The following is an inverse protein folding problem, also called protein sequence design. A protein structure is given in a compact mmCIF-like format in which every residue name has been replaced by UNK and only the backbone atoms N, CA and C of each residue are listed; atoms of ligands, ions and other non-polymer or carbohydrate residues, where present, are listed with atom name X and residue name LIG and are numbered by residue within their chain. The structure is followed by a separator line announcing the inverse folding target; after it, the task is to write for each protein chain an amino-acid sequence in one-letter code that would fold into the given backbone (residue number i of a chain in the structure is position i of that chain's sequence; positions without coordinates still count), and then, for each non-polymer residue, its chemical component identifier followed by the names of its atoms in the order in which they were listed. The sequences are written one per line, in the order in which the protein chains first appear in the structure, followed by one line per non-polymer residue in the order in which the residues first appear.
data_IF_367406463356
#
_entry.id   IF_367406463356
#
_cell.length_a   1.000
_cell.length_b   1.000
_cell.length_c   1.000
_cell.angle_alpha   90.00
_cell.angle_beta   90.00
_cell.angle_gamma   90.00
#
_symmetry.space_group_name_H-M   'P 1'
#
loop_
_entity.id
_entity.type
_entity.pdbx_description
1 polymer ?
#
# COMPACT_ATOMS: atom_id res chain seq x y z
N UNK A 1 5.17 -51.85 29.27
CA UNK A 1 5.26 -51.70 27.85
C UNK A 1 4.41 -50.46 27.35
N UNK A 2 4.95 -49.27 27.12
CA UNK A 2 3.85 -48.08 26.47
C UNK A 2 5.11 -47.34 25.66
N UNK A 3 5.40 -47.71 24.30
CA UNK A 3 6.22 -47.19 23.36
C UNK A 3 5.41 -46.86 22.30
N UNK A 4 4.09 -46.91 22.22
CA UNK A 4 3.22 -47.29 20.81
C UNK A 4 2.67 -45.50 20.19
N UNK A 5 2.79 -44.68 20.78
CA UNK A 5 2.14 -43.53 21.01
C UNK A 5 2.82 -42.64 19.69
N UNK A 6 3.67 -42.34 18.98
CA UNK A 6 4.40 -41.19 18.51
C UNK A 6 4.61 -41.47 17.36
N UNK A 7 4.69 -42.15 16.41
CA UNK A 7 4.66 -42.24 15.15
C UNK A 7 3.36 -41.77 14.47
N UNK A 8 2.58 -40.44 14.86
CA UNK A 8 1.49 -40.11 13.96
C UNK A 8 1.94 -38.96 13.43
N UNK A 9 3.23 -38.91 13.37
CA UNK A 9 3.87 -37.40 12.21
C UNK A 9 3.56 -37.74 10.99
N UNK A 10 2.64 -37.00 10.27
CA UNK A 10 2.18 -37.68 9.04
C UNK A 10 3.86 -37.94 8.25
N UNK A 11 3.50 -38.75 7.22
CA UNK A 11 4.71 -38.55 5.80
C UNK A 11 4.78 -37.47 4.92
N UNK A 12 5.67 -36.90 5.32
CA UNK A 12 5.74 -35.23 5.13
C UNK A 12 6.86 -35.72 4.37
N UNK A 13 7.56 -34.10 3.64
CA UNK A 13 8.76 -34.04 3.01
C UNK A 13 9.82 -33.79 4.31
N UNK A 14 10.94 -34.26 4.25
CA UNK A 14 12.53 -34.30 4.91
C UNK A 14 12.50 -32.91 5.05
N UNK A 15 12.68 -32.44 6.02
CA UNK A 15 13.11 -30.75 6.21
C UNK A 15 12.06 -29.59 5.90
N UNK A 16 12.44 -28.61 5.42
CA UNK A 16 11.68 -27.45 4.48
C UNK A 16 10.82 -27.87 3.53
N UNK A 17 9.22 -28.08 3.50
CA UNK A 17 8.41 -28.46 2.93
C UNK A 17 8.28 -27.80 1.08
N UNK A 18 8.71 -26.65 1.24
CA UNK A 18 9.11 -25.93 -0.63
C UNK A 18 10.00 -25.54 -0.87
N UNK A 19 11.61 -25.90 -0.12
CA UNK A 19 12.55 -25.80 -0.52
C UNK A 19 13.21 -27.27 -0.39
N UNK A 20 14.64 -27.30 -0.89
CA UNK A 20 15.60 -28.59 -0.73
C UNK A 20 15.59 -29.36 -1.81
N UNK A 21 16.36 -30.28 -1.52
CA UNK A 21 16.12 -31.51 -2.45
C UNK A 21 14.88 -32.10 -2.96
N UNK A 22 14.30 -32.28 -1.60
CA UNK A 22 12.91 -33.17 -1.60
C UNK A 22 11.97 -32.31 -0.62
N UNK A 23 11.25 -31.56 -2.09
CA UNK A 23 10.24 -30.33 -1.45
C UNK A 23 8.87 -31.05 -1.91
N UNK A 24 7.49 -30.59 -1.64
CA UNK A 24 6.09 -30.94 -1.61
C UNK A 24 5.94 -30.27 -2.89
N UNK A 25 6.27 -30.77 -4.43
CA UNK A 25 6.16 -30.16 -5.50
C UNK A 25 4.36 -30.07 -5.94
N UNK A 26 3.83 -28.76 -5.75
CA UNK A 26 2.42 -28.76 -5.99
C UNK A 26 2.34 -29.08 -8.21
N UNK A 27 1.37 -30.01 -8.44
CA UNK A 27 1.15 -30.14 -9.82
C UNK A 27 0.28 -29.01 -10.17
N UNK A 28 0.76 -28.40 -11.62
CA UNK A 28 -0.28 -27.11 -12.11
C UNK A 28 -1.67 -27.71 -11.89
N UNK A 29 -2.67 -27.16 -11.61
CA UNK A 29 -3.85 -27.66 -12.07
C UNK A 29 -4.37 -27.15 -13.25
N UNK A 30 -5.17 -27.57 -13.76
CA UNK A 30 -5.86 -26.87 -14.85
C UNK A 30 -6.75 -25.72 -14.95
N UNK A 31 -7.19 -25.36 -13.32
CA UNK A 31 -7.88 -23.74 -13.48
C UNK A 31 -6.59 -23.09 -13.67
N UNK A 32 -5.70 -23.24 -13.53
CA UNK A 32 -4.14 -22.53 -12.79
C UNK A 32 -3.39 -21.85 -14.26
N UNK A 33 -4.13 -22.91 -15.06
CA UNK A 33 -3.99 -22.98 -16.86
C UNK A 33 -4.59 -22.08 -17.35
N UNK A 34 -5.92 -22.07 -16.86
CA UNK A 34 -7.11 -21.56 -17.68
C UNK A 34 -7.01 -20.04 -17.18
N UNK A 35 -6.55 -19.66 -15.84
CA UNK A 35 -6.39 -18.49 -15.05
C UNK A 35 -5.49 -17.90 -16.25
N UNK A 36 -3.99 -18.56 -16.14
CA UNK A 36 -2.68 -17.64 -16.40
C UNK A 36 -3.55 -17.18 -18.35
N UNK A 37 -4.44 -18.28 -18.98
CA UNK A 37 -4.51 -17.88 -20.28
C UNK A 37 -5.45 -16.36 -20.22
N UNK A 38 -5.84 -16.63 -19.57
CA UNK A 38 -7.17 -15.32 -19.91
C UNK A 38 -6.74 -14.18 -19.03
N UNK A 39 -5.32 -13.87 -18.02
CA UNK A 39 -4.68 -12.93 -18.08
C UNK A 39 -3.68 -12.55 -19.11
N UNK A 40 -2.97 -13.22 -19.92
CA UNK A 40 -2.27 -13.39 -21.18
C UNK A 40 -3.22 -12.46 -22.76
N UNK A 41 -4.62 -13.24 -22.67
CA UNK A 41 -5.43 -12.97 -23.47
C UNK A 41 -5.72 -10.68 -22.72
N UNK A 42 -6.21 -10.63 -21.72
CA UNK A 42 -6.27 -9.83 -21.10
C UNK A 42 -4.90 -8.51 -21.46
N UNK A 43 -4.08 -9.32 -21.21
CA UNK A 43 -2.58 -8.14 -21.21
C UNK A 43 -2.32 -8.00 -22.71
N UNK A 44 -2.74 -8.85 -23.76
CA UNK A 44 -2.41 -9.03 -25.28
C UNK A 44 -3.22 -7.53 -25.62
N UNK A 45 -4.72 -7.21 -24.94
CA UNK A 45 -5.53 -6.24 -25.49
C UNK A 45 -5.55 -5.33 -24.81
N UNK A 46 -4.35 -5.34 -23.51
CA UNK A 46 -3.79 -4.12 -23.19
C UNK A 46 -2.62 -3.19 -23.90
N UNK A 47 -1.92 -4.21 -24.39
CA UNK A 47 -1.07 -3.89 -25.01
C UNK A 47 -1.43 -3.53 -26.20
N UNK A 48 -2.53 -3.83 -26.91
CA UNK A 48 -2.69 -3.18 -28.46
C UNK A 48 -3.30 -2.17 -28.19
N UNK A 49 -3.83 -1.54 -27.22
CA UNK A 49 -4.03 -0.16 -26.64
C UNK A 49 -3.21 0.29 -26.59
N UNK A 50 -2.24 0.15 -25.67
CA UNK A 50 -0.77 0.85 -25.37
C UNK A 50 -0.35 1.27 -26.63
N UNK A 51 -0.01 0.43 -28.04
CA UNK A 51 0.86 1.16 -28.64
C UNK A 51 0.92 1.56 -29.47
N UNK A 52 -0.60 2.22 -29.34
CA UNK A 52 -1.27 3.68 -30.33
C UNK A 52 -0.90 4.70 -30.01
N UNK A 53 -0.01 5.38 -29.50
CA UNK A 53 -0.67 6.58 -27.87
C UNK A 53 -0.98 7.90 -29.15
N UNK A 54 -1.65 8.81 -28.40
CA UNK A 54 -2.63 9.52 -29.07
C UNK A 54 -0.98 11.08 -29.36
N UNK A 55 -0.54 11.17 -28.53
CA UNK A 55 0.54 12.36 -28.59
C UNK A 55 2.17 11.54 -28.90
N UNK A 56 2.39 12.74 -29.69
CA UNK A 56 4.29 12.24 -29.82
C UNK A 56 5.04 12.66 -28.07
N UNK A 57 6.06 12.15 -27.81
CA UNK A 57 6.63 12.80 -26.65
C UNK A 57 7.53 14.57 -26.69
N UNK A 58 7.50 15.00 -27.85
CA UNK A 58 7.60 16.25 -27.48
C UNK A 58 6.32 17.03 -27.38
N UNK A 59 5.39 16.08 -28.25
CA UNK A 59 3.69 17.09 -28.48
C UNK A 59 3.38 16.55 -26.67
N UNK A 60 3.79 15.93 -26.11
CA UNK A 60 3.24 16.09 -24.86
C UNK A 60 3.95 16.78 -23.67
N UNK A 61 5.35 16.75 -24.00
CA UNK A 61 5.87 18.01 -23.28
C UNK A 61 5.57 19.28 -23.01
N UNK A 62 5.51 19.37 -21.56
CA UNK A 62 4.39 21.17 -21.22
C UNK A 62 2.95 20.96 -21.26
N UNK A 63 2.59 20.10 -21.94
CA UNK A 63 0.86 19.78 -21.66
C UNK A 63 -0.34 20.08 -20.94
N UNK A 64 0.47 19.71 -19.55
CA UNK A 64 -0.15 19.87 -18.06
C UNK A 64 0.40 20.85 -17.26
N UNK A 65 1.50 21.56 -17.24
CA UNK A 65 1.69 22.33 -17.15
C UNK A 65 1.19 23.69 -16.28
N UNK A 66 -0.21 24.12 -17.08
CA UNK A 66 -0.92 25.26 -17.24
C UNK A 66 -1.68 24.34 -15.97
N UNK A 67 -2.07 23.51 -16.02
CA UNK A 67 -3.06 22.71 -14.63
C UNK A 67 -2.40 22.49 -13.72
N UNK A 68 -1.09 22.92 -13.09
CA UNK A 68 -0.32 22.95 -11.71
C UNK A 68 -1.22 22.03 -10.97
N UNK A 69 -1.39 20.84 -11.18
CA UNK A 69 -1.89 19.79 -10.42
C UNK A 69 -0.90 19.32 -9.24
N UNK A 70 0.61 19.71 -9.94
CA UNK A 70 1.58 18.95 -8.92
C UNK A 70 2.09 19.90 -8.23
N UNK A 71 2.16 21.17 -8.09
CA UNK A 71 2.31 22.04 -7.42
C UNK A 71 1.18 22.17 -6.55
N UNK A 72 0.21 22.25 -6.34
CA UNK A 72 -1.29 21.93 -5.66
C UNK A 72 -1.26 20.70 -4.95
N UNK A 73 -0.69 19.66 -5.36
CA UNK A 73 -0.60 17.95 -4.46
C UNK A 73 0.73 18.70 -3.69
N UNK A 74 1.56 19.01 -4.14
CA UNK A 74 2.87 19.28 -2.96
C UNK A 74 2.73 20.14 -2.29
N UNK A 75 1.87 21.73 -2.31
CA UNK A 75 1.49 22.32 -1.81
C UNK A 75 0.69 22.05 -0.62
N UNK A 76 -0.50 20.75 -0.87
CA UNK A 76 -1.31 20.45 0.01
C UNK A 76 -0.27 19.25 1.17
N UNK A 77 0.29 18.53 0.29
CA UNK A 77 1.27 18.16 0.84
C UNK A 77 2.29 18.54 2.40
N UNK A 78 2.90 19.88 2.04
CA UNK A 78 3.49 20.87 2.90
C UNK A 78 2.69 21.34 3.68
N UNK A 79 1.88 21.83 3.21
CA UNK A 79 0.55 22.46 4.47
C UNK A 79 -0.10 21.24 5.62
N UNK A 80 -0.08 20.50 4.97
CA UNK A 80 -0.99 19.42 5.77
C UNK A 80 0.58 18.82 7.08
N UNK A 81 1.86 18.51 6.24
CA UNK A 81 2.24 18.17 7.54
C UNK A 81 3.02 19.30 8.16
N UNK A 82 3.10 20.89 7.61
CA UNK A 82 3.81 21.84 8.09
C UNK A 82 2.64 22.31 9.22
N UNK A 83 1.60 22.33 8.94
CA UNK A 83 0.40 23.20 9.94
C UNK A 83 -0.28 22.40 10.77
N UNK A 84 -0.20 20.89 10.40
CA UNK A 84 -0.41 19.90 11.23
C UNK A 84 0.41 19.52 12.38
N UNK A 85 1.97 19.84 12.18
CA UNK A 85 2.74 19.55 13.40
C UNK A 85 3.10 20.55 14.08
N UNK A 86 2.38 21.89 13.86
CA UNK A 86 2.45 23.06 15.00
C UNK A 86 1.63 23.19 15.30
N UNK A 87 1.97 23.25 16.75
CA UNK A 87 1.52 23.54 17.92
C UNK A 87 0.64 25.11 17.99
N UNK A 88 -0.84 24.46 18.41
CA UNK A 88 -1.76 25.54 18.52
C UNK A 88 -1.32 26.84 19.29
N UNK A 89 -1.58 28.19 19.11
CA UNK A 89 -1.17 29.20 19.40
C UNK A 89 -1.60 29.33 20.72
N UNK A 90 -1.11 29.57 21.94
CA UNK A 90 -1.85 29.95 22.96
C UNK A 90 -2.38 31.33 23.28
N UNK A 91 -2.79 31.86 23.65
CA UNK A 91 -3.32 33.32 23.81
C UNK A 91 -3.01 33.60 25.09
N UNK A 92 -2.38 34.73 25.60
CA UNK A 92 -2.49 35.35 26.86
C UNK A 92 -3.79 34.98 27.78
N UNK A 93 -5.14 35.04 26.99
CA UNK A 93 -6.37 35.37 27.80
C UNK A 93 -6.83 33.29 28.67
N UNK A 94 -6.34 32.70 27.59
CA UNK A 94 -6.01 31.31 28.32
C UNK A 94 -5.30 30.45 29.15
N UNK A 95 -4.12 31.85 29.46
CA UNK A 95 -3.17 31.60 30.36
C UNK A 95 -4.02 32.16 31.84
N UNK A 96 -4.61 33.58 31.32
CA UNK A 96 -5.18 34.58 32.13
C UNK A 96 -6.40 33.92 32.96
N UNK A 97 -7.25 32.99 32.41
CA UNK A 97 -8.70 32.27 32.99
C UNK A 97 -8.00 31.41 33.97
N UNK A 98 -6.76 31.02 34.04
CA UNK A 98 -6.54 29.95 35.61
C UNK A 98 -6.78 30.93 36.85
N UNK A 99 -6.99 32.35 36.58
CA UNK A 99 -6.71 33.38 37.88
C UNK A 99 -7.97 33.29 38.37
N UNK A 100 -9.52 32.78 37.84
CA UNK A 100 -10.35 33.12 37.88
C UNK A 100 -11.08 31.56 38.42
N UNK A 101 -10.19 30.74 38.56
CA UNK A 101 -10.42 29.23 39.78
C UNK A 101 -11.23 29.37 40.91
N UNK A 102 -10.65 30.67 41.40
CA UNK A 102 -10.49 31.15 42.62
C UNK A 102 -11.21 31.99 43.54
N UNK A 103 -11.81 32.81 42.00
CA UNK A 103 -13.11 34.13 41.87
C UNK A 103 -14.34 33.29 42.76
N UNK A 104 -14.20 33.55 44.27
CA UNK A 104 -16.01 32.74 44.61
C UNK A 104 -16.85 34.46 44.70
N UNK A 105 -17.98 34.30 44.58
CA UNK A 105 -19.09 34.89 45.11
C UNK A 105 -19.32 35.45 46.45
N UNK A 106 -19.39 36.91 46.56
CA UNK A 106 -19.85 37.39 48.16
C UNK A 106 -21.04 36.91 47.77
#
# INVERSE_FOLDING_TARGET
MRVTLINFFKKTVPGHIFRGKRRLVKPVSQRAMDTLTREYERQEQVMLLLRHPYLTLEQSSGHAKELQKREKLVAKWTDEQTLRKMKPHVTIEERLNQLKIKEAWD
#
